data_IF_252666005621
#
_entry.id   IF_252666005621
#
_cell.length_a   1.000
_cell.length_b   1.000
_cell.length_c   1.000
_cell.angle_alpha   90.00
_cell.angle_beta   90.00
_cell.angle_gamma   90.00
#
_symmetry.space_group_name_H-M   'P 1'
#
loop_
_entity.id
_entity.type
_entity.pdbx_description
1 polymer ?
#
# COMPACT_ATOMS: atom_id res chain seq x y z
N UNK A 1 -1.04 8.68 12.87
CA UNK A 1 -0.38 8.95 11.55
C UNK A 1 -1.73 8.78 10.83
N UNK A 2 -1.47 9.45 9.62
CA UNK A 2 -2.68 9.83 8.72
C UNK A 2 -2.58 9.31 7.63
N UNK A 3 -3.82 8.95 7.51
CA UNK A 3 -3.85 8.00 5.95
C UNK A 3 -3.44 9.06 4.57
N UNK A 4 -3.04 9.00 3.70
CA UNK A 4 -2.58 9.60 2.61
C UNK A 4 -3.77 9.17 1.27
N UNK A 5 -4.40 10.08 0.74
CA UNK A 5 -5.38 9.99 0.01
C UNK A 5 -4.69 9.45 -1.79
N UNK A 6 -4.84 8.32 -2.23
CA UNK A 6 -4.13 7.91 -3.37
C UNK A 6 -4.15 8.78 -4.78
N UNK A 7 -5.16 10.04 -4.32
CA UNK A 7 -5.25 10.70 -5.46
C UNK A 7 -4.44 12.11 -4.87
N UNK A 8 -4.20 12.17 -4.09
CA UNK A 8 -3.12 13.27 -3.70
C UNK A 8 -1.66 12.90 -3.39
N UNK A 9 -0.84 11.72 -3.55
CA UNK A 9 0.32 11.36 -3.92
C UNK A 9 -0.41 9.38 -3.71
N UNK A 10 0.95 9.32 -3.90
CA UNK A 10 0.98 7.68 -4.37
C UNK A 10 2.37 7.23 -3.48
N UNK A 11 3.03 5.86 -2.63
CA UNK A 11 3.94 5.75 -2.48
C UNK A 11 5.47 5.80 -3.58
N UNK A 12 6.28 5.05 -3.37
CA UNK A 12 6.97 4.59 -4.13
C UNK A 12 7.11 3.13 -4.38
N UNK A 13 7.31 2.80 -5.36
CA UNK A 13 6.85 1.56 -5.99
C UNK A 13 7.74 0.74 -5.47
N UNK A 14 7.14 -0.87 -5.24
CA UNK A 14 7.39 -1.64 -4.81
C UNK A 14 7.70 -1.64 -2.77
N UNK A 15 7.21 -0.61 -2.54
CA UNK A 15 7.70 -0.47 -1.06
C UNK A 15 6.33 -1.11 -0.18
N UNK A 16 6.32 -1.78 0.43
CA UNK A 16 5.42 -2.14 1.51
C UNK A 16 4.63 -0.64 2.35
N UNK A 17 3.57 -0.96 2.29
CA UNK A 17 2.70 0.16 2.35
C UNK A 17 1.51 -0.43 3.55
N UNK A 18 0.97 0.22 3.88
CA UNK A 18 -1.04 -0.33 4.19
C UNK A 18 -1.74 0.35 3.57
N UNK A 19 -2.67 -0.12 2.65
CA UNK A 19 -3.51 0.27 1.61
C UNK A 19 -4.93 -0.24 2.46
N UNK A 20 -6.09 1.19 2.07
CA UNK A 20 -7.24 0.80 2.46
C UNK A 20 -8.18 0.14 1.48
N UNK A 21 -8.32 -0.97 1.39
CA UNK A 21 -9.66 -1.88 -0.05
C UNK A 21 -10.87 -1.53 0.58
N UNK A 22 -11.73 -0.48 -0.46
CA UNK A 22 -12.73 0.55 0.09
C UNK A 22 -14.16 -1.12 0.53
N UNK A 23 -13.55 -2.25 0.06
CA UNK A 23 -14.29 -3.66 0.15
C UNK A 23 -13.74 -3.94 1.28
N UNK A 24 -12.88 -4.51 1.70
CA UNK A 24 -12.54 -5.12 2.30
C UNK A 24 -11.09 -4.73 3.84
N UNK A 25 -11.31 -3.32 4.00
CA UNK A 25 -10.27 -2.67 4.40
C UNK A 25 -9.02 -2.23 4.39
N UNK A 26 -8.22 -2.49 5.64
CA UNK A 26 -6.58 -1.99 5.60
C UNK A 26 -5.89 -3.91 5.00
N UNK A 27 -5.18 -3.66 4.10
CA UNK A 27 -4.39 -4.12 3.58
C UNK A 27 -2.60 -4.13 3.85
N UNK A 28 -2.41 -5.03 3.54
CA UNK A 28 -0.75 -4.63 3.56
C UNK A 28 -0.34 -4.95 1.72
N UNK A 29 -0.02 -3.99 1.16
CA UNK A 29 0.62 -4.44 -0.87
C UNK A 29 1.65 -3.10 -0.43
N UNK A 30 1.68 -3.11 -2.10
CA UNK A 30 2.83 -2.21 -2.40
C UNK A 30 2.32 -1.56 -4.09
N UNK A 31 3.07 -0.56 -4.23
CA UNK A 31 2.58 -0.11 -5.59
C UNK A 31 3.54 -0.98 -6.97
N UNK A 32 2.82 -1.03 -7.77
CA UNK A 32 3.81 -1.68 -8.86
C UNK A 32 3.21 -0.38 -9.96
N UNK A 33 4.39 -0.27 -10.62
CA UNK A 33 4.10 0.86 -11.74
C UNK A 33 4.83 0.24 -13.08
N UNK A 34 4.10 -0.51 -14.15
CA UNK A 34 4.36 -0.67 -15.17
C UNK A 34 4.71 0.40 -15.85
N UNK A 35 4.87 0.24 -17.44
CA UNK A 35 5.12 0.75 -18.73
C UNK A 35 3.91 1.88 -18.66
N UNK A 36 2.81 1.50 -18.77
CA UNK A 36 1.30 2.16 -19.23
C UNK A 36 0.83 2.34 -18.00
N UNK A 37 0.84 1.90 -16.84
CA UNK A 37 -0.59 1.38 -15.97
C UNK A 37 0.24 1.34 -14.76
N UNK A 38 -0.80 1.05 -13.81
CA UNK A 38 -0.14 1.15 -12.01
C UNK A 38 -1.40 0.75 -11.61
N UNK A 39 -0.45 -0.36 -10.68
CA UNK A 39 -1.85 -1.33 -9.65
C UNK A 39 -1.18 -1.81 -8.62
N UNK A 40 -2.28 -2.50 -7.60
CA UNK A 40 -1.22 -2.91 -6.46
C UNK A 40 -1.13 -4.07 -6.09
N UNK A 41 -0.52 -4.84 -5.44
CA UNK A 41 -0.27 -6.39 -5.14
C UNK A 41 0.22 -6.59 -3.68
N UNK A 42 0.10 -7.99 -3.64
CA UNK A 42 0.07 -8.15 -2.33
C UNK A 42 0.51 -9.77 -2.83
N UNK A 43 0.97 -10.58 -1.48
CA UNK A 43 1.41 -12.05 -1.37
C UNK A 43 -0.46 -12.84 -2.37
N UNK A 44 -1.22 -12.69 -2.11
CA UNK A 44 -2.64 -13.31 -2.14
C UNK A 44 -3.03 -12.33 -3.75
N UNK A 45 -3.18 -11.12 -3.44
CA UNK A 45 -4.06 -10.52 -4.16
C UNK A 45 -3.57 -9.18 -5.53
N UNK A 46 -4.00 -9.02 -6.15
CA UNK A 46 -4.11 -7.79 -7.42
C UNK A 46 -4.98 -6.91 -7.09
N UNK A 47 -4.70 -5.31 -7.08
CA UNK A 47 -5.62 -4.67 -6.60
C UNK A 47 -5.97 -3.50 -7.55
N UNK A 48 -6.61 -2.65 -8.59
CA UNK A 48 -6.93 -1.74 -9.42
C UNK A 48 -6.52 -0.91 -8.74
N UNK A 49 -6.39 0.67 -9.54
CA UNK A 49 -5.68 1.84 -8.85
C UNK A 49 -7.53 2.22 -8.27
N UNK A 50 -8.59 1.70 -8.65
CA UNK A 50 -9.56 2.82 -8.09
C UNK A 50 -10.29 1.66 -6.72
N UNK A 51 -9.60 0.51 -6.57
CA UNK A 51 -9.84 -0.48 -5.61
C UNK A 51 -9.14 0.16 -3.96
N UNK A 52 -8.44 1.02 -4.10
CA UNK A 52 -7.57 1.75 -3.32
C UNK A 52 -7.61 3.23 -3.40
N UNK A 53 -8.11 3.36 -2.00
CA UNK A 53 -8.40 4.67 -1.70
C UNK A 53 -7.28 5.42 -1.31
N UNK A 54 -6.60 4.74 0.07
CA UNK A 54 -6.16 5.49 0.78
C UNK A 54 -4.67 4.52 1.03
N UNK A 55 -3.41 5.24 1.42
CA UNK A 55 -2.47 4.36 1.83
C UNK A 55 -1.84 5.31 3.01
N UNK A 56 -0.89 4.38 4.18
CA UNK A 56 0.45 5.08 4.67
C UNK A 56 1.14 4.19 4.60
N UNK A 57 2.33 4.89 5.63
CA UNK A 57 3.69 4.03 5.39
C UNK A 57 3.41 3.07 6.58
N UNK A 58 4.15 1.72 6.91
CA UNK A 58 4.01 1.35 8.00
C UNK A 58 4.99 1.56 9.15
N UNK A 59 4.64 1.70 10.40
CA UNK A 59 5.69 2.24 11.11
C UNK A 59 7.01 1.30 11.27
N UNK A 60 7.64 1.89 11.70
CA UNK A 60 9.28 1.10 11.48
C UNK A 60 9.44 0.07 13.02
N UNK A 61 10.05 -1.15 12.34
CA UNK A 61 9.94 -2.56 13.45
C UNK A 61 10.87 -1.71 14.22
N UNK A 62 10.61 -2.63 15.58
CA UNK A 62 11.32 -2.26 16.66
C UNK A 62 12.68 -2.92 17.16
N UNK A 63 13.32 -2.80 17.53
CA UNK A 63 14.53 -3.32 17.12
C UNK A 63 15.12 -3.87 18.50
N UNK A 64 15.92 -4.87 18.14
CA UNK A 64 16.13 -5.63 18.96
C UNK A 64 14.72 -6.93 19.73
N UNK A 65 13.99 -6.84 19.15
CA UNK A 65 12.55 -7.66 19.59
C UNK A 65 12.72 -8.58 20.04
N UNK A 66 13.33 -9.55 19.74
CA UNK A 66 13.33 -10.93 19.65
C UNK A 66 14.68 -11.30 20.12
N UNK A 67 15.77 -10.54 20.38
CA UNK A 67 17.03 -11.18 20.82
C UNK A 67 16.79 -11.42 22.20
#
# INVERSE_FOLDING_TARGET
MEAIRCTDRLPEANEEVLVYETEAGWRLAWLVVGKQEKWWENCHDVYGMHQISHWMTLPPEPKNTWS
#
